data_IF_539141276541
#
_entry.id   IF_539141276541
#
_cell.length_a   1.000
_cell.length_b   1.000
_cell.length_c   1.000
_cell.angle_alpha   90.00
_cell.angle_beta   90.00
_cell.angle_gamma   90.00
#
_symmetry.space_group_name_H-M   'P 1'
#
loop_
_entity.id
_entity.type
_entity.pdbx_description
1 polymer ?
#
# COMPACT_ATOMS: atom_id res chain seq x y z
N UNK A 1 6.01 -17.89 23.40
CA UNK A 1 6.14 -17.16 23.82
C UNK A 1 5.67 -15.95 24.74
N UNK A 2 4.45 -16.14 24.70
CA UNK A 2 3.21 -15.53 25.40
C UNK A 2 3.34 -15.73 26.71
N UNK A 3 4.08 -16.87 27.00
CA UNK A 3 3.71 -17.03 28.31
C UNK A 3 4.69 -17.48 29.40
N UNK A 4 5.90 -18.11 28.90
CA UNK A 4 7.06 -18.57 28.91
C UNK A 4 8.46 -17.62 29.09
N UNK A 5 8.09 -16.69 27.98
CA UNK A 5 9.70 -15.92 27.56
C UNK A 5 9.02 -14.41 28.14
N UNK A 6 9.72 -14.39 29.08
CA UNK A 6 10.19 -12.84 29.82
C UNK A 6 10.12 -11.65 28.59
N UNK A 7 8.82 -10.83 28.62
CA UNK A 7 8.67 -9.74 27.99
C UNK A 7 8.05 -10.35 26.54
N UNK A 8 7.55 -11.66 26.04
CA UNK A 8 7.43 -12.42 24.95
C UNK A 8 6.21 -11.70 24.34
N UNK A 9 4.95 -11.20 25.40
CA UNK A 9 3.83 -10.99 24.69
C UNK A 9 4.34 -9.47 24.08
N UNK A 10 5.37 -8.45 24.73
CA UNK A 10 5.55 -7.45 24.69
C UNK A 10 6.10 -7.35 22.70
N UNK A 11 7.17 -8.34 22.58
CA UNK A 11 7.68 -8.85 21.23
C UNK A 11 6.85 -9.23 20.25
N UNK A 12 5.75 -9.63 20.82
CA UNK A 12 4.68 -10.64 19.90
C UNK A 12 3.38 -9.36 19.56
N UNK A 13 2.77 -8.46 20.60
CA UNK A 13 2.81 -7.46 19.82
C UNK A 13 3.05 -6.27 19.36
N UNK A 14 4.33 -6.42 19.75
CA UNK A 14 5.64 -4.95 18.73
C UNK A 14 5.08 -5.15 17.26
N UNK A 15 5.83 -6.82 17.19
CA UNK A 15 5.67 -7.51 16.04
C UNK A 15 4.61 -7.54 14.87
N UNK A 16 3.30 -7.61 15.81
CA UNK A 16 1.97 -8.43 14.70
C UNK A 16 1.19 -6.67 14.46
N UNK A 17 1.27 -5.97 15.09
CA UNK A 17 0.70 -4.75 15.39
C UNK A 17 1.69 -3.47 14.67
N UNK A 18 3.18 -3.91 14.51
CA UNK A 18 3.99 -3.37 13.32
C UNK A 18 3.92 -3.68 12.18
N UNK A 19 3.85 -4.76 11.74
CA UNK A 19 3.38 -5.32 10.25
C UNK A 19 2.49 -4.23 9.98
N UNK A 20 0.85 -3.97 10.77
CA UNK A 20 -0.19 -3.37 10.46
C UNK A 20 0.37 -2.19 10.30
N UNK A 21 0.86 -1.51 11.78
CA UNK A 21 1.61 0.21 11.46
C UNK A 21 2.47 0.80 10.05
N UNK A 22 3.27 -0.60 9.48
CA UNK A 22 4.41 -0.58 8.32
C UNK A 22 3.27 -0.17 6.84
N UNK A 23 2.18 -1.24 7.14
CA UNK A 23 1.06 -0.77 5.74
C UNK A 23 0.71 0.56 6.31
N UNK A 24 0.20 0.82 6.78
CA UNK A 24 -0.57 2.25 7.62
C UNK A 24 0.37 3.19 7.27
N UNK A 25 1.48 3.79 7.27
CA UNK A 25 2.46 4.28 7.29
C UNK A 25 2.46 4.36 5.53
N UNK A 26 2.94 2.84 5.07
CA UNK A 26 3.43 2.70 3.79
C UNK A 26 1.79 3.44 2.52
N UNK A 27 0.40 3.13 3.06
CA UNK A 27 -0.27 3.34 1.99
C UNK A 27 -0.47 5.03 1.87
N UNK A 28 0.02 5.60 3.61
CA UNK A 28 -0.31 7.03 3.45
C UNK A 28 0.31 7.94 2.81
N UNK A 29 1.78 7.24 2.59
CA UNK A 29 2.62 7.64 1.80
C UNK A 29 3.04 7.33 0.42
N UNK A 30 2.52 6.08 -0.14
CA UNK A 30 1.56 6.24 -1.63
C UNK A 30 0.51 7.12 -2.06
N UNK A 31 -0.51 7.46 -0.98
CA UNK A 31 -1.28 8.38 -1.50
C UNK A 31 -0.63 9.81 -1.16
N UNK A 32 -0.15 10.39 -0.59
CA UNK A 32 0.97 11.44 -0.87
C UNK A 32 1.45 11.88 -2.20
N UNK A 33 2.34 10.57 -2.22
CA UNK A 33 2.71 10.54 -3.84
C UNK A 33 1.75 10.33 -4.56
N UNK A 34 0.74 9.97 -4.70
CA UNK A 34 0.12 10.22 -5.67
C UNK A 34 -0.56 11.61 -5.60
N UNK A 35 -0.61 12.14 -4.55
CA UNK A 35 -1.55 13.22 -4.10
C UNK A 35 -0.87 14.78 -5.14
N UNK A 36 0.59 14.56 -4.59
CA UNK A 36 1.25 15.79 -4.98
C UNK A 36 2.49 15.00 -6.21
N UNK A 37 2.27 14.40 -7.32
CA UNK A 37 2.70 13.68 -8.34
C UNK A 37 4.20 13.50 -7.86
N UNK A 38 4.00 12.57 -7.01
CA UNK A 38 6.03 12.18 -6.81
C UNK A 38 6.30 11.36 -7.30
N UNK A 39 5.93 10.50 -8.13
CA UNK A 39 5.69 9.40 -9.48
C UNK A 39 6.50 9.90 -10.61
N UNK A 40 6.56 11.40 -10.57
CA UNK A 40 6.67 12.12 -12.39
C UNK A 40 8.07 12.46 -12.43
N UNK A 41 8.30 12.21 -13.80
CA UNK A 41 9.63 12.57 -13.70
C UNK A 41 10.62 14.07 -13.12
N UNK A 42 11.55 13.78 -12.91
CA UNK A 42 12.59 12.82 -13.03
C UNK A 42 12.38 11.54 -12.07
N UNK A 43 11.24 11.35 -11.16
CA UNK A 43 11.55 10.32 -9.68
C UNK A 43 10.73 9.16 -10.38
N UNK A 44 10.56 8.63 -11.70
CA UNK A 44 9.75 7.22 -11.58
C UNK A 44 10.61 5.77 -11.63
N UNK A 45 11.89 6.27 -11.32
CA UNK A 45 13.10 4.89 -10.82
C UNK A 45 12.41 5.26 -9.11
N UNK A 46 12.72 6.03 -8.81
CA UNK A 46 12.76 5.99 -7.24
C UNK A 46 10.95 5.83 -6.90
N UNK A 47 9.88 6.05 -7.84
CA UNK A 47 8.80 5.29 -7.65
C UNK A 47 8.54 3.82 -7.74
N UNK A 48 9.38 3.16 -8.96
CA UNK A 48 9.21 2.01 -9.15
C UNK A 48 9.89 0.71 -7.82
N UNK A 49 11.16 1.91 -7.61
CA UNK A 49 11.64 1.22 -6.15
C UNK A 49 10.69 1.49 -4.68
N UNK A 50 10.27 1.74 -4.83
CA UNK A 50 8.65 2.15 -4.03
C UNK A 50 7.91 0.87 -4.18
N UNK A 51 7.44 0.78 -5.43
CA UNK A 51 6.77 -0.03 -5.90
C UNK A 51 7.61 -1.83 -5.54
N UNK A 52 8.51 -1.83 -5.59
CA UNK A 52 9.06 -3.04 -4.98
C UNK A 52 9.26 -3.76 -3.83
N UNK A 53 9.47 -2.38 -2.91
CA UNK A 53 9.31 -2.26 -1.62
C UNK A 53 7.61 -2.92 -1.10
N UNK A 54 7.09 -2.11 -1.68
CA UNK A 54 5.76 -2.44 -1.48
C UNK A 54 5.55 -4.28 -1.40
N UNK A 55 5.58 -5.06 -2.68
CA UNK A 55 5.66 -6.27 -2.66
C UNK A 55 6.52 -7.23 -2.32
N UNK A 56 7.21 -6.48 -1.65
CA UNK A 56 8.15 -7.15 -0.98
C UNK A 56 8.10 -7.48 0.87
N UNK A 57 7.33 -6.40 1.31
CA UNK A 57 6.50 -5.71 2.20
C UNK A 57 5.24 -6.63 2.19
N UNK A 58 4.13 -6.97 1.14
CA UNK A 58 3.34 -7.63 1.26
C UNK A 58 3.79 -9.30 1.25
N UNK A 59 4.77 -9.89 0.53
CA UNK A 59 5.46 -11.28 0.77
C UNK A 59 4.95 -11.43 2.00
N UNK A 60 6.40 -10.67 2.89
CA UNK A 60 6.65 -10.27 3.73
C UNK A 60 5.66 -11.07 5.15
N UNK A 61 4.87 -10.03 4.73
CA UNK A 61 3.95 -10.00 5.80
C UNK A 61 2.38 -11.61 5.70
N UNK A 62 2.38 -11.95 4.33
CA UNK A 62 1.73 -12.85 4.06
C UNK A 62 2.43 -14.18 4.65
N UNK A 63 3.88 -14.43 4.71
CA UNK A 63 4.27 -15.88 4.88
C UNK A 63 4.56 -15.45 6.59
N UNK A 64 4.55 -14.01 6.74
CA UNK A 64 4.67 -13.94 8.17
C UNK A 64 3.38 -14.27 9.48
N UNK A 65 1.92 -14.16 8.62
CA UNK A 65 0.95 -14.64 9.12
C UNK A 65 0.81 -15.97 9.11
N UNK A 66 1.12 -16.76 8.20
CA UNK A 66 1.40 -18.09 8.11
C UNK A 66 2.05 -19.13 9.31
N UNK A 67 3.25 -18.42 9.65
CA UNK A 67 4.15 -18.58 10.86
C UNK A 67 3.34 -19.15 12.33
N UNK A 68 2.40 -18.64 12.72
CA UNK A 68 1.76 -18.80 14.04
C UNK A 68 0.82 -20.43 13.79
N UNK A 69 0.76 -20.59 12.46
CA UNK A 69 -0.14 -21.55 12.52
C UNK A 69 -1.50 -21.91 12.82
N UNK A 70 -2.23 -20.86 13.00
CA UNK A 70 -3.79 -20.80 13.26
C UNK A 70 -4.63 -21.33 12.52
N UNK A 71 -5.98 -21.29 12.13
CA UNK A 71 -7.24 -21.38 11.42
C UNK A 71 -6.80 -20.89 10.29
N UNK A 72 -6.53 -19.02 10.41
CA UNK A 72 -6.37 -18.28 9.34
C UNK A 72 -5.20 -18.06 8.50
N UNK A 73 -4.16 -18.66 9.89
CA UNK A 73 -3.11 -18.76 9.11
C UNK A 73 -2.91 -20.02 8.18
N UNK A 74 -3.43 -20.88 8.55
CA UNK A 74 -3.32 -22.03 7.64
C UNK A 74 -4.58 -21.79 6.13
N UNK A 75 -5.74 -21.85 6.24
CA UNK A 75 -6.43 -21.84 5.66
C UNK A 75 -5.97 -20.72 4.28
N UNK A 76 -5.73 -19.41 5.05
CA UNK A 76 -4.86 -18.16 4.11
C UNK A 76 -4.07 -18.48 3.07
N UNK A 77 -2.84 -19.37 3.63
CA UNK A 77 -2.03 -19.80 2.91
C UNK A 77 -2.62 -21.14 1.52
N UNK A 78 -3.50 -21.70 2.37
CA UNK A 78 -4.23 -22.92 1.08
C UNK A 78 -4.92 -21.80 0.73
N UNK A 79 -5.52 -20.53 0.66
CA UNK A 79 -6.44 -20.05 -0.82
C UNK A 79 -5.41 -19.67 -1.42
N UNK A 80 -4.27 -18.55 -0.82
CA UNK A 80 -3.49 -17.80 -1.49
C UNK A 80 -2.70 -18.62 -2.42
N UNK A 81 -2.61 -19.39 -1.74
CA UNK A 81 -1.06 -20.31 -2.93
C UNK A 81 -1.63 -21.16 -4.12
N UNK A 82 -2.95 -21.71 -3.58
CA UNK A 82 -3.64 -22.19 -4.64
C UNK A 82 -4.29 -21.30 -5.32
N UNK A 83 -3.90 -19.85 -5.59
CA UNK A 83 -4.52 -18.95 -6.56
C UNK A 83 -3.39 -19.28 -7.31
N UNK A 84 -2.11 -19.82 -7.90
CA UNK A 84 -1.29 -20.09 -8.60
C UNK A 84 -1.61 -21.48 -9.79
N UNK A 85 -2.37 -22.02 -8.81
CA UNK A 85 -3.00 -23.09 -9.77
C UNK A 85 -3.81 -22.86 -10.84
N UNK A 86 -4.44 -21.33 -11.43
CA UNK A 86 -4.93 -20.52 -12.37
C UNK A 86 -4.03 -20.80 -13.30
N UNK A 87 -2.97 -20.56 -13.56
CA UNK A 87 -2.21 -20.41 -14.27
C UNK A 87 -2.26 -21.66 -15.46
N UNK A 88 -2.39 -21.56 -16.60
CA UNK A 88 -2.63 -22.24 -17.68
C UNK A 88 -0.87 -23.24 -17.91
N UNK A 89 -1.45 -24.55 -17.79
CA UNK A 89 0.37 -25.66 -18.18
C UNK A 89 0.77 -25.39 -16.59
N UNK A 90 1.22 -24.61 -15.97
CA UNK A 90 2.28 -25.11 -15.47
C UNK A 90 1.50 -24.42 -14.01
N UNK A 91 0.61 -24.23 -13.71
CA UNK A 91 -0.02 -23.82 -12.07
C UNK A 91 -0.08 -24.87 -11.00
N UNK A 92 -0.51 -25.74 -11.72
CA UNK A 92 -0.85 -26.97 -10.71
C UNK A 92 1.03 -27.46 -10.10
N UNK A 93 2.07 -27.41 -11.17
CA UNK A 93 3.40 -27.61 -10.68
C UNK A 93 3.85 -26.63 -9.89
N UNK A 94 3.40 -25.16 -9.98
CA UNK A 94 4.33 -24.27 -9.44
C UNK A 94 3.38 -24.27 -7.98
N UNK A 95 2.07 -24.49 -7.95
CA UNK A 95 1.09 -24.15 -6.28
C UNK A 95 1.88 -25.69 -5.64
N UNK A 96 2.45 -26.89 -6.15
CA UNK A 96 3.20 -28.05 -5.84
C UNK A 96 4.41 -27.70 -4.84
N UNK A 97 5.28 -27.04 -5.96
CA UNK A 97 6.18 -26.46 -5.86
C UNK A 97 6.38 -25.40 -4.80
N UNK A 98 5.63 -24.56 -4.24
CA UNK A 98 5.15 -23.72 -3.32
C UNK A 98 4.98 -24.28 -2.11
N UNK A 99 4.50 -25.18 -2.15
CA UNK A 99 3.80 -26.03 -0.69
C UNK A 99 4.78 -26.93 -0.26
N UNK A 100 6.10 -27.45 -1.37
CA UNK A 100 6.78 -28.41 -1.25
C UNK A 100 6.12 -30.02 -0.72
N UNK A 101 5.14 -29.79 -0.97
CA UNK A 101 4.27 -31.60 -1.11
C UNK A 101 3.11 -31.32 -1.44
N UNK A 102 1.75 -31.92 -1.57
CA UNK A 102 0.79 -32.04 -2.47
C UNK A 102 -0.38 -31.22 -1.69
N UNK A 103 -0.15 -30.97 -0.53
CA UNK A 103 -0.72 -29.50 0.67
C UNK A 103 0.08 -28.85 1.04
N UNK A 104 -1.10 -27.56 1.63
CA UNK A 104 0.02 -27.33 2.70
C UNK A 104 0.14 -27.55 4.40
N UNK A 105 1.38 -27.90 4.52
CA UNK A 105 2.22 -28.86 5.56
C UNK A 105 3.68 -28.32 6.32
N UNK A 106 4.58 -28.74 6.82
CA UNK A 106 5.39 -28.41 7.30
C UNK A 106 6.33 -27.82 6.73
N UNK A 107 6.20 -28.58 5.41
CA UNK A 107 7.24 -28.39 4.22
C UNK A 107 7.11 -26.61 3.99
N UNK A 108 5.79 -26.32 3.67
CA UNK A 108 5.46 -24.91 3.37
C UNK A 108 5.40 -23.82 4.74
N UNK A 109 5.28 -24.43 5.37
CA UNK A 109 5.86 -23.68 7.22
C UNK A 109 7.26 -22.93 7.04
N UNK A 110 8.11 -24.07 6.62
CA UNK A 110 9.44 -23.98 6.26
C UNK A 110 10.20 -23.74 5.81
N UNK A 111 9.55 -23.03 4.92
CA UNK A 111 10.16 -22.67 3.17
C UNK A 111 9.70 -20.76 4.13
N UNK A 112 8.61 -21.04 4.00
CA UNK A 112 7.75 -19.47 4.53
C UNK A 112 8.47 -18.96 5.57
N UNK A 113 8.83 -19.21 6.29
CA UNK A 113 9.97 -19.04 8.09
C UNK A 113 11.28 -18.36 7.30
N UNK A 114 11.96 -19.13 6.59
CA UNK A 114 13.10 -19.17 5.73
C UNK A 114 13.14 -17.75 5.28
N UNK A 115 11.95 -17.81 3.85
CA UNK A 115 11.73 -15.86 3.37
C UNK A 115 11.21 -15.68 4.17
N UNK A 116 10.54 -15.71 5.05
CA UNK A 116 9.81 -14.83 5.63
C UNK A 116 11.23 -14.13 6.58
N UNK A 117 11.99 -14.15 6.94
CA UNK A 117 13.16 -13.97 7.65
C UNK A 117 14.14 -13.61 6.65
N UNK A 118 14.53 -13.88 5.65
CA UNK A 118 15.27 -13.31 3.98
C UNK A 118 14.64 -11.90 4.07
N UNK A 119 13.31 -11.97 3.41
CA UNK A 119 12.36 -10.93 2.79
C UNK A 119 12.96 -9.47 3.67
N UNK A 120 13.16 -9.22 4.64
CA UNK A 120 13.28 -8.11 5.67
C UNK A 120 14.74 -7.54 5.00
N UNK A 121 15.46 -8.27 4.86
CA UNK A 121 17.19 -7.81 4.44
C UNK A 121 17.06 -7.14 2.97
N UNK A 122 16.17 -8.04 1.88
CA UNK A 122 16.12 -7.56 1.07
C UNK A 122 15.35 -6.41 1.02
N UNK A 123 14.08 -6.14 1.37
CA UNK A 123 13.71 -4.79 2.01
C UNK A 123 14.36 -3.87 2.06
N UNK A 124 15.57 -3.74 3.15
CA UNK A 124 16.23 -2.95 3.38
C UNK A 124 17.02 -2.37 2.23
N UNK A 125 17.68 -3.52 1.70
CA UNK A 125 18.99 -3.13 0.51
C UNK A 125 17.82 -2.46 -0.51
N UNK A 126 16.61 -2.64 -0.87
CA UNK A 126 16.17 -1.83 -1.59
C UNK A 126 15.26 -0.67 -1.11
N UNK A 127 15.27 -0.85 0.33
CA UNK A 127 15.02 0.88 0.70
C UNK A 127 16.34 2.00 0.58
N UNK A 128 17.77 1.55 0.57
CA UNK A 128 19.01 1.54 0.65
C UNK A 128 18.79 2.68 -0.85
N UNK A 129 18.26 1.53 -1.65
CA UNK A 129 18.46 2.34 -3.10
C UNK A 129 17.33 3.04 -3.53
N UNK A 130 16.26 2.75 -2.91
CA UNK A 130 15.06 4.10 -2.92
C UNK A 130 15.50 5.20 -2.25
N UNK A 131 16.11 5.49 -1.20
CA UNK A 131 16.66 6.22 -0.46
C UNK A 131 17.52 7.01 -1.17
N UNK A 132 18.63 6.00 -1.59
CA UNK A 132 19.64 6.73 -3.06
C UNK A 132 19.52 7.40 -4.00
N UNK A 133 18.05 6.90 -4.54
CA UNK A 133 17.86 7.40 -5.69
C UNK A 133 16.84 8.89 -5.53
N UNK A 134 16.16 9.07 -4.51
CA UNK A 134 15.90 10.31 -3.88
C UNK A 134 16.42 11.41 -3.63
N UNK A 135 17.84 11.03 -3.29
CA UNK A 135 19.01 11.55 -3.45
C UNK A 135 19.93 12.04 -4.78
N UNK A 136 19.60 11.63 -5.66
CA UNK A 136 20.18 11.50 -7.15
C UNK A 136 19.22 12.49 -7.61
N UNK A 137 18.25 12.62 -7.47
CA UNK A 137 16.91 13.16 -8.19
C UNK A 137 16.12 14.68 -7.70
N UNK A 138 16.75 14.53 -6.45
CA UNK A 138 15.69 15.66 -5.44
C UNK A 138 14.18 15.16 -5.11
N UNK A 139 14.15 15.62 -3.47
CA UNK A 139 12.65 15.73 -3.27
C UNK A 139 11.66 16.21 -4.36
N UNK A 140 10.37 15.84 -4.25
CA UNK A 140 9.71 16.38 -4.30
C UNK A 140 8.81 17.60 -3.44
N UNK A 141 8.00 18.61 -3.79
CA UNK A 141 7.08 19.57 -2.74
C UNK A 141 6.15 19.72 -3.08
N UNK A 142 4.93 20.27 -1.82
CA UNK A 142 3.69 20.37 -2.51
C UNK A 142 3.30 21.28 -3.81
N UNK A 143 3.80 21.60 -3.90
CA UNK A 143 3.72 22.60 -5.18
C UNK A 143 4.03 22.02 -6.58
N UNK A 144 5.06 21.24 -6.22
CA UNK A 144 4.88 20.19 -7.71
C UNK A 144 6.09 20.98 -8.47
N UNK A 145 6.76 22.45 -8.05
CA UNK A 145 7.53 22.93 -8.99
C UNK A 145 9.16 22.94 -8.28
N UNK A 146 10.14 23.07 -9.52
CA UNK A 146 11.43 22.47 -9.38
C UNK A 146 11.94 23.22 -8.34
N UNK A 147 12.99 23.29 -7.55
CA UNK A 147 13.75 24.21 -6.62
C UNK A 147 15.10 24.78 -8.23
N UNK A 148 14.63 26.07 -8.46
CA UNK A 148 15.26 27.03 -9.09
C UNK A 148 16.64 27.33 -8.45
N UNK A 149 16.41 28.49 -7.28
CA UNK A 149 17.20 29.12 -6.95
C UNK A 149 16.97 28.26 -5.18
N UNK A 150 18.39 28.00 -4.85
CA UNK A 150 18.56 27.04 -3.56
C UNK A 150 18.47 27.94 -2.07
N UNK A 151 19.36 29.13 -2.23
CA UNK A 151 18.99 29.92 -1.22
C UNK A 151 17.61 30.63 -1.19
N UNK A 152 16.77 30.77 -2.13
CA UNK A 152 15.42 31.78 -2.18
C UNK A 152 14.33 30.56 -1.66
N UNK A 153 14.52 28.83 -2.41
CA UNK A 153 13.27 28.11 -2.41
C UNK A 153 13.20 27.01 -1.29
N UNK A 154 14.42 27.58 -0.85
CA UNK A 154 14.79 26.19 0.98
C UNK A 154 15.02 26.33 2.17
N UNK A 155 14.87 25.92 2.75
CA UNK A 155 15.41 26.21 4.06
C UNK A 155 15.92 25.28 4.43
N UNK A 156 17.20 25.55 5.62
CA UNK A 156 17.73 24.34 6.52
C UNK A 156 16.77 23.01 6.83
N UNK A 157 17.66 22.02 6.53
CA UNK A 157 17.00 20.65 7.12
C UNK A 157 17.03 20.98 8.32
N UNK A 158 17.94 21.54 9.00
CA UNK A 158 17.99 21.10 10.68
C UNK A 158 17.73 22.63 10.86
N UNK A 159 16.83 23.20 12.01
CA UNK A 159 15.92 22.35 12.54
C UNK A 159 14.41 22.30 11.45
N UNK A 160 14.44 22.96 10.70
CA UNK A 160 12.99 22.52 10.06
C UNK A 160 12.65 21.65 10.09
N UNK A 161 13.04 20.71 9.05
CA UNK A 161 12.63 18.97 8.48
C UNK A 161 12.71 17.85 9.89
N UNK A 162 13.84 18.49 10.58
CA UNK A 162 14.09 17.34 11.49
C UNK A 162 13.02 17.14 12.64
N UNK A 163 12.19 18.73 12.97
CA UNK A 163 11.70 19.50 14.27
C UNK A 163 10.24 17.94 13.21
N UNK A 164 9.55 18.62 12.20
CA UNK A 164 8.67 18.17 11.23
C UNK A 164 8.71 16.78 11.48
N UNK A 165 9.75 15.84 11.26
CA UNK A 165 10.08 14.45 10.89
C UNK A 165 9.84 13.79 12.64
N UNK A 166 10.42 14.78 13.44
CA UNK A 166 10.36 14.06 15.36
C UNK A 166 8.97 14.09 15.49
N UNK A 167 8.16 15.16 15.30
CA UNK A 167 6.57 15.16 15.33
C UNK A 167 5.85 14.39 14.46
N UNK A 168 5.96 14.06 13.33
CA UNK A 168 5.57 13.34 12.66
C UNK A 168 5.68 11.77 13.31
N UNK A 169 6.93 11.30 13.64
CA UNK A 169 7.33 9.92 14.21
C UNK A 169 6.72 9.92 15.72
N UNK A 170 6.42 10.74 16.83
CA UNK A 170 5.94 11.10 17.50
C UNK A 170 4.14 10.53 17.08
N UNK A 171 3.68 10.98 16.71
CA UNK A 171 2.23 11.17 16.98
C UNK A 171 1.80 9.80 15.94
N UNK A 172 3.14 9.28 15.22
CA UNK A 172 2.89 7.54 15.04
C UNK A 172 3.44 6.55 16.03
N UNK A 173 3.98 7.00 17.13
CA UNK A 173 4.47 6.10 18.30
C UNK A 173 3.55 5.80 19.08
N UNK A 174 2.70 7.02 19.38
CA UNK A 174 1.51 7.29 20.10
C UNK A 174 0.49 6.17 19.40
N UNK A 175 0.15 6.63 18.45
CA UNK A 175 -1.34 5.39 17.57
C UNK A 175 -0.48 4.12 17.25
N UNK A 176 1.21 3.66 17.27
CA UNK A 176 1.57 2.42 17.57
C UNK A 176 1.56 1.97 18.74
N UNK A 177 1.94 2.76 19.87
CA UNK A 177 1.67 2.15 21.20
C UNK A 177 0.48 2.32 21.90
N UNK A 178 -0.73 2.34 21.64
CA UNK A 178 -2.11 2.75 21.42
C UNK A 178 -2.24 1.05 21.29
N UNK A 179 -2.28 0.89 19.88
CA UNK A 179 -2.58 -0.56 19.34
C UNK A 179 -1.87 -1.90 20.51
N UNK A 180 -0.74 -1.26 20.73
CA UNK A 180 0.36 -2.26 21.54
C UNK A 180 -0.02 -2.95 22.66
N UNK A 181 -0.39 -1.17 23.39
CA UNK A 181 -0.59 -1.68 25.12
C UNK A 181 -2.50 -1.64 25.15
N UNK A 182 -2.95 -1.07 24.72
CA UNK A 182 -4.59 -0.69 25.06
C UNK A 182 -5.58 -2.07 24.36
N UNK A 183 -5.26 -2.26 23.00
CA UNK A 183 -6.01 -3.09 22.00
C UNK A 183 -5.01 -3.77 21.28
N UNK A 184 -4.33 -4.84 21.71
CA UNK A 184 -3.16 -5.30 20.77
C UNK A 184 -3.85 -6.65 19.77
N UNK A 185 -4.83 -6.42 20.23
CA UNK A 185 -6.13 -8.05 19.29
C UNK A 185 -6.60 -7.40 18.16
N UNK A 186 -6.80 -5.88 18.37
CA UNK A 186 -7.61 -5.39 17.39
C UNK A 186 -7.54 -5.36 15.60
N UNK A 187 -6.63 -5.73 15.52
CA UNK A 187 -6.23 -5.78 14.45
C UNK A 187 -6.06 -7.06 13.81
N UNK A 188 -6.10 -8.44 14.61
CA UNK A 188 -5.95 -9.80 14.10
C UNK A 188 -7.22 -10.61 13.94
N UNK A 189 -7.54 -11.35 13.57
CA UNK A 189 -8.19 -12.36 13.27
C UNK A 189 -8.60 -13.24 15.01
N UNK A 190 -9.51 -13.53 14.98
CA UNK A 190 -9.63 -14.41 16.63
C UNK A 190 -9.64 -15.76 16.36
N UNK A 191 -10.26 -16.59 15.35
CA UNK A 191 -9.81 -17.85 14.80
C UNK A 191 -8.33 -18.17 14.60
N UNK A 192 -7.67 -17.11 14.34
CA UNK A 192 -6.29 -17.78 14.43
C UNK A 192 -5.51 -17.87 15.59
N UNK A 193 -6.32 -18.17 16.94
CA UNK A 193 -5.88 -18.20 18.61
C UNK A 193 -6.33 -19.42 18.28
N UNK A 194 -7.43 -20.56 17.25
CA UNK A 194 -7.14 -21.83 17.18
C UNK A 194 -6.52 -22.31 16.46
N UNK A 195 -5.68 -23.89 16.45
CA UNK A 195 -4.57 -24.46 16.18
C UNK A 195 -5.29 -24.87 14.96
N UNK A 196 -4.68 -24.74 13.52
CA UNK A 196 -4.94 -25.02 12.47
C UNK A 196 -5.11 -26.67 12.32
N UNK A 197 -6.64 -26.99 11.64
CA UNK A 197 -6.94 -28.22 11.42
C UNK A 197 -7.54 -28.13 10.09
N UNK A 198 -6.54 -28.87 9.50
CA UNK A 198 -6.69 -29.03 8.12
C UNK A 198 -8.27 -30.01 7.54
N UNK A 199 -9.11 -30.46 8.48
CA UNK A 199 -10.43 -31.15 8.72
C UNK A 199 -11.56 -30.34 8.81
N UNK A 200 -11.05 -29.08 8.91
CA UNK A 200 -12.39 -28.11 9.36
C UNK A 200 -12.29 -26.69 8.86
N UNK A 201 -12.57 -26.13 8.03
CA UNK A 201 -12.43 -25.07 7.26
C UNK A 201 -13.36 -23.90 7.71
N UNK A 202 -13.00 -23.00 8.20
CA UNK A 202 -13.62 -21.51 8.88
C UNK A 202 -14.37 -20.89 7.52
N UNK A 203 -15.75 -21.05 8.22
CA UNK A 203 -17.10 -20.43 7.46
C UNK A 203 -16.43 -19.23 6.58
N UNK A 204 -15.74 -17.74 7.43
CA UNK A 204 -14.97 -17.07 6.85
C UNK A 204 -13.23 -16.82 6.44
N UNK A 205 -12.89 -16.67 5.55
CA UNK A 205 -11.47 -16.95 5.55
C UNK A 205 -10.92 -15.51 4.71
N UNK A 206 -10.53 -14.30 5.44
CA UNK A 206 -10.02 -13.74 4.96
C UNK A 206 -7.89 -13.03 5.22
N UNK A 207 -7.60 -12.14 4.47
CA UNK A 207 -6.43 -12.20 4.45
C UNK A 207 -6.40 -10.81 5.55
N UNK A 208 -5.49 -10.32 5.99
CA UNK A 208 -5.09 -9.07 6.89
C UNK A 208 -5.72 -8.27 6.34
N UNK A 209 -6.08 -6.79 6.66
CA UNK A 209 -6.91 -6.18 6.38
C UNK A 209 -6.39 -4.86 5.14
N UNK A 210 -5.16 -4.86 5.36
CA UNK A 210 -4.52 -4.29 3.92
C UNK A 210 -4.09 -4.71 2.90
N UNK A 211 -4.29 -6.36 3.24
CA UNK A 211 -4.99 -6.98 1.70
C UNK A 211 -6.06 -7.51 1.39
N UNK A 212 -7.15 -6.57 1.93
CA UNK A 212 -8.40 -6.85 1.72
C UNK A 212 -9.33 -5.92 0.60
N UNK A 213 -8.60 -4.75 0.20
CA UNK A 213 -8.43 -4.16 -1.07
C UNK A 213 -8.61 -5.34 -2.56
N UNK A 214 -7.41 -5.84 -2.57
CA UNK A 214 -7.25 -6.52 -3.39
C UNK A 214 -7.47 -8.18 -2.97
N UNK A 215 -7.92 -8.35 -2.15
CA UNK A 215 -9.08 -9.52 -2.29
C UNK A 215 -10.41 -9.83 -2.58
N UNK A 216 -11.07 -8.19 -2.21
CA UNK A 216 -12.20 -7.90 -2.49
C UNK A 216 -12.38 -7.88 -4.35
N UNK A 217 -11.09 -6.87 -5.32
CA UNK A 217 -11.21 -7.20 -6.35
C UNK A 217 -10.97 -9.15 -7.06
N UNK A 218 -9.91 -9.73 -6.86
CA UNK A 218 -10.52 -11.07 -6.37
C UNK A 218 -11.41 -11.74 -6.79
N UNK A 219 -12.12 -11.57 -5.91
CA UNK A 219 -13.83 -12.37 -5.20
C UNK A 219 -14.82 -11.88 -5.81
N UNK A 220 -14.60 -10.39 -6.38
CA UNK A 220 -15.46 -10.25 -7.48
C UNK A 220 -15.50 -10.56 -8.47
N UNK A 221 -14.69 -11.25 -9.20
CA UNK A 221 -15.07 -12.37 -10.69
C UNK A 221 -14.39 -13.47 -10.71
N UNK A 222 -16.02 -14.17 -11.08
CA UNK A 222 -16.24 -15.56 -11.34
C UNK A 222 -14.95 -16.66 -11.73
N UNK A 223 -14.70 -15.98 -12.61
CA UNK A 223 -13.11 -17.21 -13.18
C UNK A 223 -12.07 -16.67 -12.59
N UNK A 224 -11.75 -17.84 -11.88
CA UNK A 224 -10.44 -17.49 -11.12
C UNK A 224 -9.27 -17.17 -12.11
N UNK A 225 -8.91 -17.24 -13.17
CA UNK A 225 -7.71 -16.67 -13.88
C UNK A 225 -8.15 -15.41 -13.84
N UNK A 226 -9.07 -15.28 -14.49
CA UNK A 226 -9.21 -13.40 -14.86
C UNK A 226 -9.42 -12.65 -13.18
N UNK A 227 -10.10 -13.48 -12.05
CA UNK A 227 -9.97 -13.23 -10.63
C UNK A 227 -8.33 -12.58 -10.54
N UNK A 228 -7.33 -13.74 -10.84
CA UNK A 228 -5.96 -13.52 -10.45
C UNK A 228 -5.06 -12.14 -11.57
N UNK A 229 -5.60 -12.21 -12.41
CA UNK A 229 -5.10 -11.36 -13.67
C UNK A 229 -5.19 -10.19 -12.80
N UNK A 230 -6.30 -9.80 -12.48
CA UNK A 230 -7.52 -8.84 -12.12
C UNK A 230 -6.65 -8.16 -10.50
N UNK A 231 -6.26 -9.11 -9.72
CA UNK A 231 -5.61 -8.93 -8.87
C UNK A 231 -4.57 -8.74 -8.74
N UNK A 232 -3.33 -8.91 -9.53
CA UNK A 232 -2.16 -8.63 -9.91
C UNK A 232 -2.02 -7.74 -10.70
N UNK A 233 -2.54 -7.80 -11.50
CA UNK A 233 -3.12 -5.74 -12.54
C UNK A 233 -3.28 -4.80 -11.55
N UNK A 234 -3.91 -4.87 -10.56
CA UNK A 234 -4.50 -3.86 -9.38
C UNK A 234 -2.96 -3.29 -8.99
N UNK A 235 -1.99 -4.32 -8.65
CA UNK A 235 -0.62 -3.81 -8.10
C UNK A 235 0.35 -3.47 -9.13
N UNK A 236 -0.09 -4.40 -10.41
CA UNK A 236 0.85 -3.38 -10.99
C UNK A 236 0.84 -2.19 -11.34
N UNK A 237 -0.43 -1.80 -11.94
CA UNK A 237 -0.96 -0.68 -12.47
C UNK A 237 -0.26 0.38 -11.66
N UNK A 238 0.45 0.76 -10.03
CA UNK A 238 1.00 1.33 -9.92
C UNK A 238 2.41 1.70 -9.93
N UNK A 239 3.01 0.12 -11.06
CA UNK A 239 4.00 0.54 -11.53
C UNK A 239 4.12 1.60 -12.36
N UNK A 240 3.07 1.29 -13.00
CA UNK A 240 2.75 1.97 -14.61
C UNK A 240 2.42 3.24 -14.19
N UNK A 241 2.00 3.84 -13.25
CA UNK A 241 1.66 4.74 -12.87
C UNK A 241 2.21 6.05 -13.65
N UNK A 242 3.63 6.37 -13.65
CA UNK A 242 4.34 7.44 -14.07
C UNK A 242 3.87 7.76 -15.51
N UNK A 243 3.48 6.40 -16.30
CA UNK A 243 3.48 6.86 -18.06
C UNK A 243 1.93 6.87 -17.94
N UNK A 244 1.07 6.61 -17.09
CA UNK A 244 -0.67 6.34 -17.03
C UNK A 244 -0.96 8.33 -16.71
N UNK A 245 -0.08 8.91 -15.96
CA UNK A 245 -0.68 9.84 -15.76
C UNK A 245 0.25 11.08 -16.90
N UNK A 246 -0.02 11.70 -17.65
CA UNK A 246 0.49 11.92 -19.26
C UNK A 246 0.51 14.15 -18.80
N UNK A 247 -0.27 13.88 -17.76
CA UNK A 247 -0.44 15.79 -17.27
C UNK A 247 1.16 16.26 -17.00
N UNK A 248 1.37 17.40 -17.61
CA UNK A 248 2.67 17.71 -16.97
C UNK A 248 2.61 18.03 -15.26
N UNK A 249 1.28 18.56 -14.86
CA UNK A 249 1.58 18.98 -13.65
C UNK A 249 1.68 18.24 -12.66
N UNK A 250 2.23 18.52 -11.09
CA UNK A 250 2.12 17.75 -10.85
C UNK A 250 1.57 17.32 -9.77
N UNK A 251 1.24 18.26 -9.18
CA UNK A 251 0.12 18.22 -7.87
C UNK A 251 -1.12 18.61 -8.26
N UNK A 252 -1.63 17.97 -7.14
CA UNK A 252 -3.26 18.10 -7.45
C UNK A 252 -3.77 19.52 -6.93
N UNK A 253 -3.16 20.15 -6.09
CA UNK A 253 -2.99 21.65 -6.00
C UNK A 253 -3.59 22.21 -6.80
N UNK A 254 -2.99 22.06 -7.90
CA UNK A 254 -3.15 23.14 -9.74
C UNK A 254 -4.03 22.15 -10.54
N UNK A 255 -4.72 20.65 -9.86
CA UNK A 255 -5.16 20.10 -10.93
C UNK A 255 -6.67 19.67 -10.44
N UNK A 256 -7.72 20.46 -10.76
CA UNK A 256 -8.31 20.70 -10.09
C UNK A 256 -9.89 19.39 -10.13
N UNK A 257 -9.72 18.75 -11.12
CA UNK A 257 -10.81 17.63 -11.58
C UNK A 257 -9.88 16.36 -11.33
N UNK A 258 -8.68 16.18 -11.12
CA UNK A 258 -7.43 15.28 -10.67
C UNK A 258 -7.69 15.21 -9.22
N UNK A 259 -7.51 16.43 -8.36
CA UNK A 259 -8.19 16.53 -7.04
C UNK A 259 -9.40 15.47 -6.38
N UNK A 260 -10.65 15.69 -7.14
CA UNK A 260 -11.53 15.02 -6.97
C UNK A 260 -12.08 13.72 -6.95
N UNK A 261 -11.17 12.90 -8.79
CA UNK A 261 -11.24 11.92 -8.71
C UNK A 261 -9.65 11.13 -8.02
N UNK A 262 -9.18 11.67 -7.35
CA UNK A 262 -7.54 11.22 -6.48
C UNK A 262 -8.84 10.88 -5.10
N UNK A 263 -9.50 11.78 -4.49
CA UNK A 263 -10.29 11.57 -3.24
C UNK A 263 -11.70 10.35 -3.34
N UNK A 264 -12.28 10.25 -4.51
CA UNK A 264 -12.93 8.87 -5.02
C UNK A 264 -12.06 8.15 -5.32
N UNK A 265 -11.03 7.97 -5.56
CA UNK A 265 -10.27 6.89 -5.74
C UNK A 265 -9.92 6.72 -4.47
N UNK A 266 -9.38 7.52 -3.54
CA UNK A 266 -9.22 6.90 -1.67
C UNK A 266 -10.11 6.12 -1.31
N UNK A 267 -11.52 6.84 -1.72
CA UNK A 267 -12.73 6.23 -1.47
C UNK A 267 -13.02 4.74 -1.75
N UNK A 268 -12.64 4.80 -2.89
CA UNK A 268 -13.14 3.03 -4.05
C UNK A 268 -12.09 2.42 -3.23
N UNK A 269 -10.91 2.48 -2.96
CA UNK A 269 -9.43 1.67 -2.63
C UNK A 269 -10.44 1.43 -0.07
N UNK A 270 -11.21 2.41 -0.07
CA UNK A 270 -11.33 2.12 1.12
C UNK A 270 -12.44 1.00 1.25
N UNK A 271 -13.60 1.30 0.39
CA UNK A 271 -14.80 0.56 0.11
C UNK A 271 -14.27 -0.69 -0.54
N UNK A 272 -13.53 -1.19 -1.39
CA UNK A 272 -12.77 -2.17 -1.26
C UNK A 272 -12.79 -2.84 -0.11
N UNK A 273 -11.65 -2.21 0.35
CA UNK A 273 -11.39 -2.87 1.74
C UNK A 273 -12.34 -3.33 2.98
N UNK A 274 -13.35 -2.65 3.17
CA UNK A 274 -14.59 -2.75 4.06
C UNK A 274 -15.20 -4.21 2.64
N UNK A 275 -15.77 -4.46 1.65
CA UNK A 275 -16.04 -4.90 1.00
C UNK A 275 -15.77 -6.64 1.24
N UNK A 276 -14.14 -6.23 1.00
CA UNK A 276 -12.83 -7.60 1.20
C UNK A 276 -13.02 -8.20 2.55
N UNK A 277 -13.58 -7.81 3.77
CA UNK A 277 -13.84 -8.55 4.84
C UNK A 277 -15.81 -8.86 5.28
N UNK A 278 -16.14 -8.46 4.14
CA UNK A 278 -17.52 -8.97 4.36
C UNK A 278 -18.14 -10.12 4.05
N UNK A 279 -19.16 -10.93 4.27
CA UNK A 279 -19.24 -12.40 3.71
C UNK A 279 -19.82 -11.68 1.83
N UNK A 280 -19.52 -13.13 1.29
CA UNK A 280 -20.27 -13.24 -0.09
C UNK A 280 -21.70 -12.94 -0.36
N UNK A 281 -22.36 -11.95 -0.58
CA UNK A 281 -23.36 -12.03 -1.23
C UNK A 281 -23.97 -11.59 -2.27
N UNK A 282 -24.48 -11.36 -3.53
CA UNK A 282 -25.03 -10.93 -4.65
C UNK A 282 -24.61 -9.33 -3.86
N UNK A 283 -25.31 -8.91 -3.06
CA UNK A 283 -24.89 -7.42 -2.94
C UNK A 283 -23.50 -7.12 -3.10
N UNK A 284 -22.69 -7.49 -2.42
CA UNK A 284 -21.62 -7.37 -1.86
C UNK A 284 -20.59 -7.33 -3.23
N UNK A 285 -20.95 -8.90 -4.00
CA UNK A 285 -20.23 -9.31 -4.88
C UNK A 285 -20.47 -7.74 -6.35
N UNK A 286 -21.57 -7.44 -6.07
CA UNK A 286 -22.64 -6.47 -7.03
C UNK A 286 -21.38 -5.27 -7.08
N UNK A 287 -21.38 -4.86 -5.65
CA UNK A 287 -20.89 -3.38 -5.29
C UNK A 287 -19.08 -3.57 -5.14
N UNK A 288 -18.70 -4.74 -5.23
CA UNK A 288 -17.27 -5.30 -5.27
C UNK A 288 -16.58 -5.36 -6.76
N UNK A 289 -17.35 -5.55 -7.71
CA UNK A 289 -17.48 -5.54 -9.59
C UNK A 289 -17.49 -3.60 -9.61
N UNK A 290 -18.28 -3.35 -9.00
CA UNK A 290 -18.22 -1.89 -9.55
C UNK A 290 -17.21 -0.75 -8.81
N UNK A 291 -16.48 -1.34 -7.68
CA UNK A 291 -15.37 -0.44 -6.99
C UNK A 291 -14.38 -1.12 -7.63
N UNK A 292 -14.75 -2.23 -8.41
CA UNK A 292 -13.29 -2.74 -8.60
C UNK A 292 -12.81 -2.14 -10.22
N UNK A 293 -14.41 -1.76 -11.20
CA UNK A 293 -14.10 -1.13 -12.04
C UNK A 293 -13.70 0.37 -12.30
N UNK A 294 -14.18 0.89 -10.86
CA UNK A 294 -14.07 2.47 -10.79
C UNK A 294 -12.13 1.92 -10.33
N UNK A 295 -11.72 1.41 -9.49
CA UNK A 295 -10.46 1.33 -9.51
C UNK A 295 -9.40 1.57 -11.08
N UNK A 296 -9.76 -0.04 -11.60
CA UNK A 296 -9.27 0.10 -12.94
C UNK A 296 -9.13 1.41 -14.14
N UNK A 297 -10.93 1.94 -13.85
CA UNK A 297 -10.89 2.98 -14.73
C UNK A 297 -9.92 4.43 -14.38
N UNK A 298 -9.73 4.25 -12.89
CA UNK A 298 -9.06 5.60 -12.50
C UNK A 298 -7.62 5.54 -12.86
N UNK A 299 -6.89 4.50 -13.47
CA UNK A 299 -5.83 4.22 -13.99
C UNK A 299 -5.73 4.38 -15.54
N UNK A 300 -6.74 3.55 -15.76
CA UNK A 300 -6.62 2.96 -17.40
C UNK A 300 -7.52 4.21 -18.10
N UNK A 301 -8.36 4.95 -17.69
CA UNK A 301 -9.03 5.90 -18.33
C UNK A 301 -9.27 7.16 -17.95
N UNK A 302 -9.27 7.40 -16.29
CA UNK A 302 -9.18 8.97 -15.85
C UNK A 302 -8.03 9.53 -16.18
N UNK A 303 -7.17 9.09 -15.20
CA UNK A 303 -5.67 9.86 -15.75
C UNK A 303 -5.45 9.88 -16.98
N UNK A 304 -5.47 8.91 -18.20
CA UNK A 304 -5.11 9.63 -19.54
C UNK A 304 -5.97 11.01 -19.99
N UNK A 305 -7.20 10.32 -19.93
CA UNK A 305 -8.31 11.61 -20.42
C UNK A 305 -7.76 13.25 -19.52
N UNK A 306 -7.65 13.30 -18.20
CA UNK A 306 -7.08 14.01 -17.27
C UNK A 306 -5.69 14.50 -18.04
N UNK A 307 -5.06 13.95 -18.45
CA UNK A 307 -3.88 14.31 -18.95
C UNK A 307 -3.95 15.22 -20.36
N UNK A 308 -4.68 14.57 -20.86
CA UNK A 308 -5.45 15.32 -22.45
C UNK A 308 -6.46 16.55 -22.38
N UNK A 309 -7.27 16.74 -20.72
CA UNK A 309 -8.40 17.47 -21.10
C UNK A 309 -8.31 18.55 -19.69
N UNK A 310 -7.74 18.02 -18.60
CA UNK A 310 -7.59 18.88 -17.68
C UNK A 310 -7.25 20.49 -17.44
N UNK A 311 -8.02 21.49 -17.36
CA UNK A 311 -7.42 22.84 -17.38
C UNK A 311 -6.92 23.23 -15.85
N UNK A 312 -5.33 22.92 -15.83
CA UNK A 312 -4.96 23.14 -14.84
C UNK A 312 -4.73 24.76 -14.40
N UNK A 313 -5.09 24.48 -12.66
CA UNK A 313 -4.72 26.09 -12.22
C UNK A 313 -3.04 26.64 -12.86
N UNK A 314 -2.32 27.64 -13.01
CA UNK A 314 -1.62 28.75 -13.37
C UNK A 314 -0.49 28.03 -12.11
N UNK A 315 0.34 27.60 -12.62
CA UNK A 315 1.55 27.57 -11.65
C UNK A 315 2.59 28.58 -11.10
N UNK A 316 2.84 28.72 -10.11
CA UNK A 316 4.12 30.08 -9.52
C UNK A 316 5.13 29.94 -10.08
N UNK A 317 6.12 30.65 -10.29
CA UNK A 317 7.05 30.46 -10.71
C UNK A 317 8.08 30.05 -10.26
N UNK A 318 8.28 30.35 -9.07
CA UNK A 318 9.23 29.30 -7.63
C UNK A 318 8.42 29.15 -6.49
N UNK A 319 8.99 27.86 -5.66
CA UNK A 319 8.98 27.87 -4.72
C UNK A 319 8.20 29.08 -3.75
N UNK A 320 9.37 30.33 -3.67
CA UNK A 320 9.33 31.53 -2.77
C UNK A 320 7.83 31.98 -2.61
N UNK A 321 7.64 31.91 -4.73
CA UNK A 321 6.85 32.73 -4.80
C UNK A 321 5.30 32.49 -4.51
N UNK A 322 5.36 31.11 -4.32
CA UNK A 322 4.10 30.12 -4.00
C UNK A 322 3.85 30.58 -2.47
N UNK A 323 5.09 30.67 -1.83
CA UNK A 323 4.81 30.82 0.00
C UNK A 323 4.74 32.57 0.37
N UNK A 324 5.51 33.48 -0.60
CA UNK A 324 4.98 35.05 -0.50
C UNK A 324 3.59 35.20 -1.08
N UNK A 325 3.09 35.06 -2.05
CA UNK A 325 1.80 35.21 -2.30
C UNK A 325 0.62 34.54 -1.56
N UNK A 326 0.84 34.01 -0.81
CA UNK A 326 0.14 33.14 0.61
C UNK A 326 -0.05 34.44 1.66
N UNK A 327 1.09 34.78 1.82
CA UNK A 327 1.44 35.92 2.80
C UNK A 327 0.97 37.38 2.40
N UNK A 328 0.99 38.07 1.27
CA UNK A 328 0.99 38.90 0.88
C UNK A 328 -0.78 39.30 1.16
N UNK A 329 -1.22 40.64 2.15
CA UNK A 329 -2.58 40.98 2.13
C UNK A 329 -2.92 41.35 0.96
N UNK A 330 -4.58 40.80 1.36
CA UNK A 330 -5.51 40.92 0.32
C UNK A 330 -5.04 42.01 -0.44
N UNK A 331 -4.79 42.46 -1.94
CA UNK A 331 -5.24 43.82 -2.64
C UNK A 331 -6.50 44.61 -1.86
N UNK A 332 -6.51 45.08 -1.30
CA UNK A 332 -7.80 46.19 -1.32
C UNK A 332 -8.41 46.54 -2.55
N UNK A 333 -9.37 46.16 -2.59
CA UNK A 333 -10.02 47.02 -4.21
C UNK A 333 -9.96 48.30 -4.30
N UNK A 334 -9.10 48.50 -5.63
CA UNK A 334 -9.20 49.51 -6.08
C UNK A 334 -10.53 50.63 -5.83
N UNK A 335 -10.91 51.45 -5.12
CA UNK A 335 -11.77 52.77 -5.19
C UNK A 335 -12.19 52.79 -6.01
#
# INVERSE_FOLDING_TARGET
>A
IMRDVNYGWLFRYLHSNGASMFFFAVYMHIFRGIYYGSYKAPREVLWILGVIIYLLMMATAFMGYVLPWGQMSFWGATVITNLFSAIPLVGKSVSIWLWGAYAVDNATLNRFFSLHYLLPFMIAGVVGLHVWALHVVGQNNPDGVEVKNVERDTVAFTPYATLKDAFGLAVFLIVYAWFVFYIPNYLGDADNYNNANPLVTPAHIVPEWYLLPFYAILRAIPNKLVGVICLFGAIALLAFLPWLDTSPVKSAKYRPVFRVFFWVFVAVCLGLGWLGSQEVSDGTTLAARLLAFCYFAFFLIVLPLLGLFEKTKPLPASIADAVLAKGAPAAQPAE
#
